data_IF_257467165196
#
_entry.id   IF_257467165196
#
_cell.length_a   1.000
_cell.length_b   1.000
_cell.length_c   1.000
_cell.angle_alpha   90.00
_cell.angle_beta   90.00
_cell.angle_gamma   90.00
#
_symmetry.space_group_name_H-M   'P 1'
#
loop_
_entity.id
_entity.type
_entity.pdbx_description
1 polymer ?
#
# COMPACT_ATOMS: atom_id res chain seq x y z
N UNK A 1 -13.09 -13.33 6.75
CA UNK A 1 -12.85 -13.56 5.40
C UNK A 1 -12.10 -12.46 4.41
N UNK A 2 -10.98 -12.99 4.03
CA UNK A 2 -10.04 -12.14 2.82
C UNK A 2 -10.77 -12.37 1.48
N UNK A 3 -10.69 -10.50 1.23
CA UNK A 3 -11.04 -10.18 -0.04
C UNK A 3 -10.29 -9.89 -0.70
N UNK A 4 -10.15 -10.47 -1.75
CA UNK A 4 -8.77 -10.19 -3.20
C UNK A 4 -9.58 -8.80 -4.23
N UNK A 5 -8.53 -7.93 -4.08
CA UNK A 5 -8.64 -6.79 -4.86
C UNK A 5 -7.87 -6.45 -5.73
N UNK A 6 -8.24 -5.97 -6.76
CA UNK A 6 -7.11 -4.84 -7.53
C UNK A 6 -7.86 -3.52 -7.16
N UNK A 7 -6.72 -2.83 -7.35
CA UNK A 7 -6.98 -1.14 -7.03
C UNK A 7 -5.67 -0.72 -8.01
N UNK A 8 -6.24 0.79 -8.17
CA UNK A 8 -4.87 2.03 -9.00
C UNK A 8 -5.23 2.54 -8.18
N UNK A 9 -3.67 3.69 -8.45
CA UNK A 9 -3.22 4.70 -7.58
C UNK A 9 -1.67 5.02 -7.74
N UNK A 10 -1.80 6.45 -7.45
CA UNK A 10 -0.53 6.75 -6.97
C UNK A 10 0.44 6.20 -5.81
N UNK A 11 1.43 5.52 -6.04
CA UNK A 11 2.32 4.70 -4.76
C UNK A 11 3.43 5.68 -4.07
N UNK A 12 3.03 5.90 -3.09
CA UNK A 12 3.39 7.02 -2.23
C UNK A 12 4.33 5.92 -0.68
N UNK A 13 5.51 6.35 -0.30
CA UNK A 13 6.16 6.18 0.92
C UNK A 13 7.22 5.74 0.00
N UNK A 14 8.58 5.04 1.06
CA UNK A 14 8.03 4.15 2.21
C UNK A 14 8.35 5.19 2.90
N UNK A 15 6.83 5.30 4.05
CA UNK A 15 6.42 5.92 5.48
C UNK A 15 7.16 4.89 6.04
N UNK A 16 8.63 5.39 6.06
CA UNK A 16 9.41 4.25 7.71
C UNK A 16 9.26 4.77 9.04
N UNK A 17 8.44 3.93 9.47
CA UNK A 17 8.55 3.65 10.86
C UNK A 17 8.73 4.97 12.08
N UNK A 18 8.10 5.96 11.83
CA UNK A 18 7.84 6.68 13.45
C UNK A 18 7.27 5.77 14.27
N UNK A 19 7.75 5.37 15.35
CA UNK A 19 7.50 4.43 16.16
C UNK A 19 6.55 4.49 16.85
N UNK A 20 5.92 5.74 17.15
CA UNK A 20 4.92 6.29 17.69
C UNK A 20 3.33 5.88 16.85
N UNK A 21 2.99 5.57 15.75
CA UNK A 21 1.98 5.72 14.66
C UNK A 21 2.38 4.38 13.39
N UNK A 22 3.35 3.66 13.88
CA UNK A 22 3.70 2.43 12.90
C UNK A 22 2.21 1.72 12.46
N UNK A 23 2.09 1.98 10.88
CA UNK A 23 0.75 1.43 10.69
C UNK A 23 1.47 -0.53 9.78
N UNK A 24 0.22 -1.48 9.99
CA UNK A 24 1.41 -2.40 9.50
C UNK A 24 1.44 -2.72 8.20
N UNK A 25 1.74 -1.45 7.33
CA UNK A 25 1.90 -0.97 5.78
C UNK A 25 3.24 -0.24 5.81
N UNK A 26 3.66 -0.05 4.67
CA UNK A 26 4.95 0.85 4.88
C UNK A 26 4.34 2.07 3.22
N UNK A 27 3.37 1.21 2.34
CA UNK A 27 3.30 2.61 1.45
C UNK A 27 1.87 2.87 1.35
N UNK A 28 1.74 4.03 1.05
CA UNK A 28 0.34 4.46 0.72
C UNK A 28 -0.62 4.40 -0.86
N UNK A 29 -1.63 3.69 -1.34
CA UNK A 29 -1.77 3.95 -2.38
C UNK A 29 -2.84 4.98 -2.63
N UNK A 30 -2.68 6.08 -3.13
CA UNK A 30 -3.85 7.23 -3.21
C UNK A 30 -3.96 7.39 -4.89
N UNK A 31 -5.58 7.48 -5.10
CA UNK A 31 -6.44 7.71 -5.77
C UNK A 31 -6.12 9.22 -5.83
N UNK A 32 -6.19 9.58 -7.17
CA UNK A 32 -5.96 11.12 -7.75
C UNK A 32 -7.91 11.50 -7.64
N UNK A 33 -8.70 10.83 -7.93
CA UNK A 33 -9.91 11.70 -7.87
C UNK A 33 -10.41 12.01 -6.82
N UNK A 34 -10.72 10.12 -5.88
CA UNK A 34 -11.82 10.92 -4.24
C UNK A 34 -10.48 11.27 -3.21
N UNK A 35 -9.22 11.26 -4.12
CA UNK A 35 -8.18 11.28 -2.47
C UNK A 35 -8.43 10.52 -1.63
N UNK A 36 -9.12 9.30 -2.08
CA UNK A 36 -8.90 7.95 -1.04
C UNK A 36 -7.79 7.51 -0.93
N UNK A 37 -6.95 6.87 0.43
CA UNK A 37 -5.77 6.34 0.47
C UNK A 37 -5.90 5.14 1.04
N UNK A 38 -5.30 3.87 0.47
CA UNK A 38 -4.80 3.00 1.06
C UNK A 38 -3.51 2.20 1.63
N UNK A 39 -3.23 2.04 2.97
CA UNK A 39 -2.28 1.64 3.24
C UNK A 39 -1.88 -0.20 2.20
N UNK A 40 -0.28 0.04 1.79
CA UNK A 40 0.09 -1.42 0.62
C UNK A 40 1.23 -2.02 1.70
N UNK A 41 1.26 -3.24 2.05
CA UNK A 41 2.46 -4.32 2.58
C UNK A 41 2.61 -4.96 1.35
N UNK A 42 4.25 -5.10 0.90
CA UNK A 42 4.34 -6.99 0.37
C UNK A 42 4.97 -7.53 1.34
N UNK A 43 4.75 -8.82 1.27
CA UNK A 43 5.09 -10.26 2.20
C UNK A 43 6.53 -10.33 1.43
N UNK A 44 7.79 -9.56 1.72
CA UNK A 44 8.95 -10.36 1.54
C UNK A 44 9.55 -10.84 -0.12
N UNK A 45 8.68 -10.24 -0.90
CA UNK A 45 9.44 -11.04 -1.96
C UNK A 45 10.53 -9.82 -2.85
N UNK A 46 11.67 -11.02 -2.60
CA UNK A 46 13.38 -10.53 -2.78
C UNK A 46 13.08 -9.36 -4.44
N UNK A 47 12.22 -9.61 -5.27
CA UNK A 47 12.17 -9.45 -6.49
C UNK A 47 11.25 -7.82 -6.61
N UNK A 48 10.73 -7.73 -6.07
CA UNK A 48 9.94 -6.64 -6.09
C UNK A 48 10.85 -5.60 -5.04
N UNK A 49 10.73 -4.18 -6.27
CA UNK A 49 11.51 -3.26 -5.66
C UNK A 49 10.35 -2.16 -5.76
N UNK A 50 9.69 -2.06 -4.57
CA UNK A 50 8.66 -0.41 -4.37
C UNK A 50 8.72 0.65 -4.44
N UNK A 51 10.39 0.88 -4.02
CA UNK A 51 11.12 1.86 -4.54
C UNK A 51 11.32 2.60 -5.85
N UNK A 52 11.19 1.63 -6.71
CA UNK A 52 11.08 2.18 -7.81
C UNK A 52 9.98 2.25 -8.94
N UNK A 53 8.80 2.04 -7.68
CA UNK A 53 7.51 2.58 -8.04
C UNK A 53 7.18 3.83 -7.46
N UNK A 54 7.83 4.26 -6.31
CA UNK A 54 7.00 5.74 -6.01
C UNK A 54 7.07 6.92 -6.96
N UNK A 55 5.70 7.46 -5.86
CA UNK A 55 5.30 8.44 -7.28
C UNK A 55 4.75 8.34 -8.74
N UNK A 56 4.65 7.10 -9.06
CA UNK A 56 4.30 6.37 -10.04
C UNK A 56 3.09 6.00 -9.71
N UNK A 57 2.51 6.33 -11.06
CA UNK A 57 0.71 5.33 -11.48
C UNK A 57 1.04 3.88 -11.22
N UNK A 58 0.33 2.83 -10.48
CA UNK A 58 0.86 1.52 -10.31
C UNK A 58 -0.95 1.06 -10.11
N UNK A 59 -0.93 -0.06 -10.44
CA UNK A 59 -2.12 -1.46 -10.54
C UNK A 59 -1.44 -2.43 -9.07
N UNK A 60 -2.43 -2.27 -7.94
CA UNK A 60 -2.03 -3.28 -7.13
C UNK A 60 -2.87 -4.31 -7.00
N UNK A 61 -2.47 -5.86 -7.15
CA UNK A 61 -3.18 -6.90 -6.99
C UNK A 61 -2.88 -7.26 -5.63
N UNK A 62 -4.03 -7.87 -5.18
CA UNK A 62 -3.63 -8.52 -3.59
C UNK A 62 -4.62 -8.42 -2.34
N UNK A 63 -4.86 -9.03 -1.17
CA UNK A 63 -6.07 -9.36 -0.16
C UNK A 63 -5.83 -8.23 0.53
N UNK A 64 -7.40 -7.95 0.85
CA UNK A 64 -7.37 -7.00 2.25
C UNK A 64 -7.36 -7.73 3.62
N UNK A 65 -6.52 -7.26 4.24
CA UNK A 65 -5.93 -7.40 5.84
C UNK A 65 -6.70 -6.31 6.63
N UNK A 66 -6.81 -6.68 7.86
CA UNK A 66 -7.31 -5.70 9.05
C UNK A 66 -5.83 -6.08 10.18
N UNK A 67 -5.92 -4.88 10.18
CA UNK A 67 -4.24 -4.29 11.26
C UNK A 67 -4.62 -3.60 12.18
N UNK A 68 -3.82 -3.29 12.93
CA UNK A 68 -3.52 -1.75 13.66
C UNK A 68 -2.89 -1.20 13.86
N UNK A 69 -2.80 0.45 14.42
CA UNK A 69 -1.72 1.14 14.86
C UNK A 69 -1.30 0.80 15.61
N UNK A 70 -0.03 0.98 16.13
CA UNK A 70 1.03 1.04 17.71
C UNK A 70 2.01 1.97 17.68
N UNK A 71 1.87 2.58 19.03
CA UNK A 71 1.80 2.21 20.28
C UNK A 71 0.62 2.89 20.97
N UNK A 72 0.55 4.82 20.45
CA UNK A 72 -0.06 5.48 21.21
C UNK A 72 -1.25 5.31 20.88
N UNK A 73 -2.59 5.22 20.03
CA UNK A 73 -3.76 4.60 19.75
C UNK A 73 -3.66 3.41 18.68
N UNK A 74 -4.96 2.60 19.13
CA UNK A 74 -5.03 1.38 18.49
C UNK A 74 -6.18 1.21 18.02
N UNK A 75 -6.07 2.07 16.11
CA UNK A 75 -6.97 2.45 15.70
C UNK A 75 -7.02 1.21 14.01
N UNK A 76 -7.88 0.14 14.18
CA UNK A 76 -8.51 -0.88 13.80
C UNK A 76 -7.98 -0.26 11.97
N UNK A 77 -6.74 -0.82 11.21
CA UNK A 77 -7.14 0.08 10.04
C UNK A 77 -6.88 -1.26 9.02
N UNK A 78 -7.60 -1.11 7.66
CA UNK A 78 -7.56 -1.87 6.82
C UNK A 78 -6.16 -1.54 5.64
N UNK A 79 -5.51 -2.33 4.86
CA UNK A 79 -4.59 -2.29 4.30
C UNK A 79 -4.88 -3.89 3.41
N UNK A 80 -3.71 -3.72 2.06
CA UNK A 80 -3.74 -4.04 0.95
C UNK A 80 -2.65 -4.98 1.04
N UNK A 81 -2.29 -5.94 1.35
CA UNK A 81 -1.35 -7.55 1.48
C UNK A 81 -0.99 -7.77 -0.15
N UNK A 82 -0.12 -7.01 -0.96
CA UNK A 82 0.20 -6.72 -2.64
C UNK A 82 0.64 -8.42 -2.79
N UNK A 83 0.50 -9.00 -3.67
CA UNK A 83 0.72 -10.32 -4.41
C UNK A 83 1.59 -9.84 -5.72
N UNK A 84 1.12 -8.66 -6.48
CA UNK A 84 1.78 -8.36 -7.60
C UNK A 84 1.53 -7.05 -7.61
N UNK A 85 1.86 -6.52 -8.88
CA UNK A 85 2.32 -4.88 -8.87
C UNK A 85 2.26 -4.60 -10.40
N UNK A 86 2.18 -3.99 -11.01
CA UNK A 86 1.98 -3.45 -12.40
C UNK A 86 2.09 -1.74 -12.73
N UNK A 87 3.46 -1.40 -13.14
CA UNK A 87 3.68 -0.27 -13.29
C UNK A 87 2.75 0.36 -14.59
N UNK A 88 2.12 1.33 -15.08
CA UNK A 88 1.49 1.98 -15.85
C UNK A 88 2.49 2.85 -16.49
N UNK A 89 3.29 2.61 -17.22
CA UNK A 89 3.79 2.98 -18.49
C UNK A 89 2.87 3.88 -18.61
N UNK A 90 2.87 5.28 -18.44
CA UNK A 90 2.40 6.41 -19.74
C UNK A 90 2.65 6.09 -21.15
N UNK A 91 1.67 5.53 -22.22
CA UNK A 91 1.81 5.57 -23.23
C UNK A 91 1.70 6.81 -23.56
N UNK A 92 2.83 7.53 -24.01
CA UNK A 92 2.85 8.96 -24.28
C UNK A 92 2.32 9.29 -26.02
#
# INVERSE_FOLDING_TARGET
MSKRVCVQGILKGPFLHIPEKAPPYIYVLEELQTGAAIGITWRNDADFRPWESEDKYVTVVGVIRKGFTRPLIVIPVYYIEAEETWLYAKLI
#
